data_IF_650671737703
#
_entry.id   IF_650671737703
#
_cell.length_a   1.000
_cell.length_b   1.000
_cell.length_c   1.000
_cell.angle_alpha   90.00
_cell.angle_beta   90.00
_cell.angle_gamma   90.00
#
_symmetry.space_group_name_H-M   'P 1'
#
loop_
_entity.id
_entity.type
_entity.pdbx_description
1 polymer ?
#
# COMPACT_ATOMS: atom_id res chain seq x y z
N UNK A 1 0.64 -24.71 15.72
CA UNK A 1 1.43 -23.50 15.05
C UNK A 1 -0.34 -23.34 13.94
N UNK A 2 -0.98 -22.67 14.34
CA UNK A 2 -2.06 -22.67 13.32
C UNK A 2 -1.73 -21.89 11.97
N UNK A 3 -2.22 -22.82 11.07
CA UNK A 3 -2.06 -22.47 9.08
C UNK A 3 -3.58 -21.84 9.22
N UNK A 4 -3.55 -20.27 9.27
CA UNK A 4 -4.40 -19.43 9.15
C UNK A 4 -4.84 -19.75 7.64
N UNK A 5 -6.29 -20.14 7.42
CA UNK A 5 -6.76 -20.66 6.65
C UNK A 5 -7.24 -18.78 5.61
N UNK A 6 -6.60 -18.25 5.37
CA UNK A 6 -6.71 -16.87 4.93
C UNK A 6 -7.20 -17.03 3.57
N UNK A 7 -8.41 -16.78 3.06
CA UNK A 7 -8.48 -16.91 1.75
C UNK A 7 -7.76 -15.85 0.64
N UNK A 8 -7.15 -16.65 -0.23
CA UNK A 8 -6.13 -15.64 -1.30
C UNK A 8 -7.54 -14.72 -1.70
N UNK A 9 -8.76 -14.77 -1.95
CA UNK A 9 -9.43 -13.92 -2.60
C UNK A 9 -10.64 -13.65 -1.21
N UNK A 10 -10.76 -12.22 -0.89
CA UNK A 10 -11.16 -12.18 0.20
C UNK A 10 -11.59 -10.47 -0.13
N UNK A 11 -12.98 -10.22 0.36
CA UNK A 11 -13.28 -8.84 0.11
C UNK A 11 -13.17 -7.69 1.29
N UNK A 12 -12.67 -8.38 1.93
CA UNK A 12 -12.47 -7.19 3.53
C UNK A 12 -10.45 -6.94 3.25
N UNK A 13 -9.96 -7.66 2.05
CA UNK A 13 -8.35 -7.21 1.98
C UNK A 13 -8.61 -7.34 0.59
N UNK A 14 -9.28 -6.48 -0.50
CA UNK A 14 -9.37 -6.19 -1.98
C UNK A 14 -8.26 -5.90 -2.53
N UNK A 15 -8.12 -6.33 -3.94
CA UNK A 15 -6.54 -5.76 -4.79
C UNK A 15 -7.33 -4.49 -4.84
N UNK A 16 -6.41 -3.12 -4.89
CA UNK A 16 -6.78 -1.88 -5.58
C UNK A 16 -5.68 -1.28 -6.07
N UNK A 17 -5.96 0.01 -7.61
CA UNK A 17 -5.09 -0.14 -7.90
C UNK A 17 -4.40 1.29 -7.94
N UNK A 18 -4.21 1.98 -8.62
CA UNK A 18 -3.36 3.20 -8.65
C UNK A 18 -4.18 4.45 -8.73
N UNK A 19 -5.32 3.97 -9.49
CA UNK A 19 -6.30 5.12 -9.26
C UNK A 19 -7.32 5.18 -7.93
N UNK A 20 -7.10 3.94 -7.29
CA UNK A 20 -7.81 4.58 -6.17
C UNK A 20 -7.00 4.88 -5.23
N UNK A 21 -5.52 4.63 -5.20
CA UNK A 21 -4.76 5.07 -4.12
C UNK A 21 -4.52 6.52 -4.55
N UNK A 22 -4.58 7.06 -5.42
CA UNK A 22 -4.63 8.31 -5.94
C UNK A 22 -5.31 9.40 -5.16
N UNK A 23 -6.70 8.58 -5.96
CA UNK A 23 -8.31 9.12 -5.17
C UNK A 23 -8.26 9.59 -4.34
N UNK A 24 -7.62 8.37 -3.11
CA UNK A 24 -7.79 8.89 -1.83
C UNK A 24 -6.57 9.29 -0.97
N UNK A 25 -5.86 9.37 -1.71
CA UNK A 25 -4.21 10.10 -0.62
C UNK A 25 -4.48 11.34 -1.68
N UNK A 26 -4.80 12.12 -2.46
CA UNK A 26 -4.62 13.33 -2.88
C UNK A 26 -3.44 13.43 -3.46
N UNK A 27 -2.52 12.37 -4.18
CA UNK A 27 -1.53 12.54 -4.63
C UNK A 27 -1.10 12.30 -6.02
N UNK A 28 -0.39 12.35 -6.90
CA UNK A 28 -0.06 12.26 -8.38
C UNK A 28 0.20 10.82 -8.64
N UNK A 29 0.49 9.70 -9.43
CA UNK A 29 0.67 8.34 -9.84
C UNK A 29 2.17 8.50 -10.10
N UNK A 30 2.80 9.97 -10.48
CA UNK A 30 4.36 9.97 -10.35
C UNK A 30 4.66 9.61 -9.49
N UNK A 31 4.25 10.42 -8.35
CA UNK A 31 4.82 10.20 -7.03
C UNK A 31 4.97 8.96 -6.79
N UNK A 32 4.08 8.32 -6.57
CA UNK A 32 3.74 6.99 -6.36
C UNK A 32 4.97 5.74 -7.37
N UNK A 33 4.92 6.30 -8.43
CA UNK A 33 5.79 5.94 -9.02
C UNK A 33 6.79 5.84 -8.69
N UNK A 34 7.48 7.19 -7.91
CA UNK A 34 9.10 7.40 -7.61
C UNK A 34 9.35 6.60 -6.28
N UNK A 35 8.05 6.60 -5.79
CA UNK A 35 8.49 5.89 -4.25
C UNK A 35 8.72 4.43 -4.17
N UNK A 36 8.10 3.64 -5.36
CA UNK A 36 8.01 1.79 -6.14
C UNK A 36 9.17 2.03 -6.51
N UNK A 37 9.87 2.71 -7.09
CA UNK A 37 11.36 2.83 -7.52
C UNK A 37 12.43 3.12 -6.44
N UNK A 38 12.16 4.03 -5.44
CA UNK A 38 13.15 4.05 -4.08
C UNK A 38 12.36 2.70 -3.17
N UNK A 39 11.77 1.54 -3.51
CA UNK A 39 11.63 0.70 -2.64
C UNK A 39 10.66 1.59 -1.85
N UNK A 40 10.58 2.50 -1.12
CA UNK A 40 9.52 3.11 -0.22
C UNK A 40 8.38 2.97 0.15
N UNK A 41 7.70 2.15 -0.95
CA UNK A 41 6.06 2.17 -1.44
C UNK A 41 6.24 0.69 -1.23
N UNK A 42 4.77 -0.59 -1.20
CA UNK A 42 4.87 -1.53 -1.89
C UNK A 42 4.99 -2.00 -3.28
N UNK A 43 5.51 -2.70 -2.80
CA UNK A 43 5.55 -2.87 -4.49
C UNK A 43 4.37 -4.01 -5.65
N UNK A 44 3.52 -4.01 -6.56
CA UNK A 44 2.42 -4.14 -7.13
C UNK A 44 2.77 -5.64 -7.25
N UNK A 45 1.55 -6.26 -7.38
CA UNK A 45 1.09 -7.53 -7.97
C UNK A 45 0.86 -7.03 -9.48
N UNK A 46 1.73 -8.08 -10.10
CA UNK A 46 1.80 -7.82 -11.34
C UNK A 46 0.37 -8.95 -12.54
N UNK A 47 -0.84 -8.59 -12.57
CA UNK A 47 -1.46 -9.07 -13.37
C UNK A 47 -1.20 -8.48 -14.68
N UNK A 48 -0.41 -9.13 -15.89
CA UNK A 48 -0.65 -8.34 -17.08
C UNK A 48 0.11 -6.97 -16.71
N UNK A 49 -0.65 -6.03 -17.72
CA UNK A 49 -0.65 -4.66 -17.75
C UNK A 49 -0.55 -4.27 -16.40
N UNK A 50 -1.87 -4.98 -15.49
CA UNK A 50 -2.30 -3.92 -14.23
C UNK A 50 -1.52 -4.37 -13.31
N UNK A 51 -1.35 -3.63 -12.91
CA UNK A 51 -0.48 -3.29 -11.33
C UNK A 51 -1.43 -3.12 -9.92
N UNK A 52 -2.09 -4.02 -9.15
CA UNK A 52 -2.67 -4.24 -8.46
C UNK A 52 -1.51 -4.14 -6.78
N UNK A 53 -2.23 -3.94 -6.00
CA UNK A 53 -1.72 -4.00 -4.03
C UNK A 53 -3.09 -4.46 -3.59
N UNK A 54 -2.57 -5.41 -2.14
CA UNK A 54 -3.75 -5.27 -0.91
C UNK A 54 -3.75 -4.12 -0.98
N UNK A 55 -5.48 -3.74 -0.17
CA UNK A 55 -5.81 -2.77 0.70
C UNK A 55 -4.74 -2.39 2.11
N UNK A 56 -4.48 -3.31 2.48
CA UNK A 56 -3.66 -3.68 3.71
C UNK A 56 -2.29 -3.29 3.68
N UNK A 57 -2.14 -3.69 2.46
CA UNK A 57 -0.72 -3.48 2.41
C UNK A 57 -0.16 -1.86 2.31
N UNK A 58 -1.05 -0.88 1.59
CA UNK A 58 -1.31 0.53 1.40
C UNK A 58 -1.77 1.09 2.58
N UNK A 59 -2.66 0.55 3.32
CA UNK A 59 -2.89 1.18 4.80
C UNK A 59 -1.80 1.21 5.76
N UNK A 60 -0.94 -0.05 5.60
CA UNK A 60 -0.11 -0.85 6.79
C UNK A 60 0.59 0.99 6.42
N UNK A 61 1.52 0.73 5.10
CA UNK A 61 1.68 2.01 4.42
C UNK A 61 2.16 3.05 5.36
N UNK A 62 0.46 3.40 4.72
CA UNK A 62 0.33 5.31 5.50
C UNK A 62 -0.24 5.41 6.92
N UNK A 63 -0.26 4.06 7.79
CA UNK A 63 -0.20 4.13 8.97
C UNK A 63 1.48 4.48 9.53
N UNK A 64 2.25 3.56 9.46
CA UNK A 64 3.65 3.93 8.82
C UNK A 64 4.53 5.65 8.93
N UNK A 65 3.64 6.52 8.25
CA UNK A 65 3.81 7.67 7.09
C UNK A 65 3.29 8.92 8.64
N UNK A 66 1.94 8.28 8.54
CA UNK A 66 1.43 8.90 10.00
C UNK A 66 2.37 8.60 11.58
N UNK A 67 2.92 7.59 11.94
CA UNK A 67 3.26 7.36 12.70
C UNK A 67 4.63 8.02 12.58
N UNK A 68 5.71 8.20 12.21
CA UNK A 68 6.85 8.85 11.58
C UNK A 68 6.52 9.96 11.43
N UNK A 69 5.57 10.65 10.94
CA UNK A 69 5.25 12.06 10.87
C UNK A 69 4.78 12.59 12.58
N UNK A 70 4.29 12.08 13.38
CA UNK A 70 3.88 12.08 14.67
C UNK A 70 4.99 11.45 15.99
N UNK A 71 6.00 11.05 15.03
CA UNK A 71 7.30 10.76 16.30
C UNK A 71 7.88 11.94 16.70
N UNK A 72 7.74 12.64 17.83
CA UNK A 72 8.57 13.51 18.33
C UNK A 72 9.61 12.86 19.23
N UNK A 73 10.76 12.84 18.12
CA UNK A 73 12.58 12.87 18.58
C UNK A 73 12.41 13.48 19.73
N UNK A 74 12.33 13.10 21.02
CA UNK A 74 13.36 13.73 22.39
C UNK A 74 14.37 12.89 22.43
N UNK A 75 14.95 14.66 22.49
CA UNK A 75 16.37 14.65 22.32
C UNK A 75 16.78 14.57 24.08
#
# INVERSE_FOLDING_TARGET
MATTNNPVLCAEDPLIDMSFITTYTGMTDKWFYKLIGDGQFPKPIKLGRSSRWRKSEVESWMQQRIADSRRIEKL
#
